data_IF_244529724140
#
_entry.id   IF_244529724140
#
_cell.length_a   1.000
_cell.length_b   1.000
_cell.length_c   1.000
_cell.angle_alpha   90.00
_cell.angle_beta   90.00
_cell.angle_gamma   90.00
#
_symmetry.space_group_name_H-M   'P 1'
#
loop_
_entity.id
_entity.type
_entity.pdbx_description
1 polymer ?
#
# COMPACT_ATOMS: atom_id res chain seq x y z
N UNK A 1 -0.27 4.20 -0.50
CA UNK A 1 -1.05 5.72 -0.14
C UNK A 1 0.28 6.66 -0.79
N UNK A 2 0.88 6.76 0.31
CA UNK A 2 2.03 7.50 0.19
C UNK A 2 2.02 8.23 -1.34
N UNK A 3 1.87 7.00 -2.37
CA UNK A 3 1.86 7.66 -4.21
C UNK A 3 0.95 8.53 -4.30
N UNK A 4 -0.35 8.62 -4.08
CA UNK A 4 -1.61 9.33 -4.24
C UNK A 4 -1.54 10.48 -3.32
N UNK A 5 -1.23 10.38 -2.47
CA UNK A 5 -0.79 12.07 -1.36
C UNK A 5 0.11 12.43 -2.13
N UNK A 6 1.82 12.16 -2.28
CA UNK A 6 2.70 13.10 -3.44
C UNK A 6 1.86 13.38 -4.59
N UNK A 7 1.09 12.55 -5.28
CA UNK A 7 0.36 12.95 -6.64
C UNK A 7 -0.30 14.53 -6.28
N UNK A 8 -1.22 14.21 -4.99
CA UNK A 8 -2.71 15.57 -4.93
C UNK A 8 -1.40 16.78 -4.17
N UNK A 9 -0.35 16.30 -4.05
CA UNK A 9 0.76 18.00 -3.75
C UNK A 9 1.13 17.84 -4.67
N UNK A 10 1.76 17.10 -5.75
CA UNK A 10 2.18 17.88 -6.66
C UNK A 10 3.60 17.62 -6.52
N UNK A 11 4.41 16.40 -5.67
CA UNK A 11 5.47 15.98 -5.29
C UNK A 11 5.93 14.85 -6.06
N UNK A 12 7.29 14.53 -6.20
CA UNK A 12 7.76 13.25 -6.63
C UNK A 12 7.81 12.23 -5.73
N UNK A 13 7.09 11.28 -5.76
CA UNK A 13 7.15 9.89 -4.72
C UNK A 13 8.66 9.82 -4.42
N UNK A 14 9.37 9.87 -5.88
CA UNK A 14 10.88 8.84 -5.70
C UNK A 14 12.03 9.52 -5.45
N UNK A 15 12.04 10.78 -5.33
CA UNK A 15 12.96 11.74 -4.67
C UNK A 15 12.20 11.95 -3.45
N UNK A 16 11.02 11.93 -2.80
CA UNK A 16 10.76 11.58 -1.66
C UNK A 16 11.06 9.78 -0.37
N UNK A 17 11.30 8.96 -1.28
CA UNK A 17 11.16 7.53 -1.19
C UNK A 17 13.44 7.77 -0.98
N UNK A 18 13.34 8.24 -1.70
CA UNK A 18 15.19 8.27 -2.01
C UNK A 18 15.94 8.87 -1.03
N UNK A 19 14.83 10.20 -0.67
CA UNK A 19 15.55 11.24 0.74
C UNK A 19 15.22 10.71 1.57
N UNK A 20 14.00 9.50 2.10
CA UNK A 20 13.34 9.12 3.29
C UNK A 20 14.81 7.68 3.63
N UNK A 21 15.31 6.84 2.08
CA UNK A 21 15.89 6.09 2.73
C UNK A 21 17.62 6.63 2.44
N UNK A 22 17.93 8.01 3.03
CA UNK A 22 19.23 8.54 3.36
C UNK A 22 19.39 7.95 4.98
N UNK A 23 18.43 7.96 5.46
CA UNK A 23 18.27 7.73 6.61
C UNK A 23 18.89 6.38 7.54
N UNK A 24 20.34 6.28 8.20
CA UNK A 24 20.86 4.98 8.71
C UNK A 24 19.81 4.53 9.47
N UNK A 25 19.20 3.71 9.55
CA UNK A 25 18.16 3.72 10.60
C UNK A 25 16.44 3.90 10.35
N UNK A 26 15.92 2.51 10.53
CA UNK A 26 14.76 2.81 10.76
C UNK A 26 13.41 2.96 9.09
N UNK A 27 14.58 2.65 8.36
CA UNK A 27 13.81 2.89 7.07
C UNK A 27 14.09 1.85 6.44
N UNK A 28 13.12 0.92 5.60
CA UNK A 28 13.40 -0.04 4.91
C UNK A 28 12.52 1.01 3.11
N UNK A 29 13.58 0.78 2.36
CA UNK A 29 13.13 0.94 0.97
C UNK A 29 12.07 0.22 0.84
N UNK A 30 10.95 0.89 0.00
CA UNK A 30 9.62 0.16 -0.62
C UNK A 30 9.48 1.61 -1.85
N UNK A 31 9.21 0.56 -3.07
CA UNK A 31 9.00 1.45 -4.48
C UNK A 31 7.33 1.73 -4.66
N UNK A 32 6.85 2.26 -4.89
CA UNK A 32 5.53 2.21 -5.20
C UNK A 32 5.35 1.76 -6.57
N UNK A 33 4.37 0.98 -6.86
CA UNK A 33 3.29 0.30 -7.67
C UNK A 33 2.02 0.12 -7.93
N UNK A 34 1.75 -0.53 -9.14
CA UNK A 34 0.21 -0.49 -9.72
C UNK A 34 -0.36 -1.25 -8.75
N UNK A 35 -0.27 -1.97 -7.89
CA UNK A 35 -0.62 -3.43 -6.92
C UNK A 35 -0.05 -4.61 -6.51
N UNK A 36 -0.16 -4.61 -5.72
CA UNK A 36 0.38 -5.94 -5.14
C UNK A 36 -0.38 -7.13 -5.48
N UNK A 37 1.00 -8.39 -6.20
CA UNK A 37 0.59 -9.46 -7.11
C UNK A 37 0.92 -10.73 -6.13
N UNK A 38 1.00 -11.70 -6.88
CA UNK A 38 1.35 -13.12 -6.38
C UNK A 38 0.02 -13.80 -5.58
N UNK A 39 0.17 -15.04 -5.22
CA UNK A 39 -1.10 -15.30 -4.56
C UNK A 39 -0.95 -15.21 -2.85
N UNK A 40 0.11 -15.44 -2.60
CA UNK A 40 0.66 -14.98 -0.91
C UNK A 40 0.11 -14.16 -0.23
N UNK A 41 0.67 -12.65 -0.54
CA UNK A 41 0.05 -11.16 -0.52
C UNK A 41 -1.21 -10.91 -0.19
N UNK A 42 -2.31 -11.35 -1.53
CA UNK A 42 -3.63 -10.99 -1.43
C UNK A 42 -4.43 -12.01 -0.90
N UNK A 43 -3.81 -13.14 -0.54
CA UNK A 43 -4.71 -13.81 0.72
C UNK A 43 -4.25 -13.65 2.18
N UNK A 44 -3.14 -14.22 2.46
CA UNK A 44 -2.71 -14.64 3.64
C UNK A 44 -3.30 -13.28 5.22
N UNK A 45 -3.16 -11.93 4.35
CA UNK A 45 -3.99 -10.79 5.57
C UNK A 45 -4.86 -10.86 5.48
N UNK A 46 -5.95 -11.27 4.58
CA UNK A 46 -7.41 -11.34 4.50
C UNK A 46 -7.84 -12.33 4.89
N UNK A 47 -6.89 -13.78 4.49
CA UNK A 47 -7.75 -15.17 5.66
C UNK A 47 -7.28 -14.54 7.46
N UNK A 48 -6.34 -13.91 7.60
CA UNK A 48 -6.36 -13.71 8.73
C UNK A 48 -7.15 -12.72 9.59
N UNK A 49 -7.73 -11.61 8.54
CA UNK A 49 -8.95 -10.54 8.67
C UNK A 49 -10.50 -11.58 9.19
N UNK A 50 -10.12 -12.38 8.33
CA UNK A 50 -11.43 -13.56 8.51
C UNK A 50 -11.72 -14.18 9.58
N UNK A 51 -10.45 -14.63 10.03
CA UNK A 51 -10.31 -15.60 10.89
C UNK A 51 -10.60 -15.16 12.49
N UNK A 52 -10.36 -13.26 12.89
CA UNK A 52 -10.01 -12.26 13.41
C UNK A 52 -11.72 -11.72 13.64
N UNK A 53 -12.33 -12.50 12.86
CA UNK A 53 -14.15 -12.30 13.07
C UNK A 53 -14.78 -13.23 13.51
N UNK A 54 -14.42 -14.04 13.69
CA UNK A 54 -14.64 -15.08 14.65
C UNK A 54 -14.69 -14.96 16.37
N UNK A 55 -13.63 -14.47 16.48
CA UNK A 55 -13.17 -13.68 17.68
C UNK A 55 -13.95 -11.86 18.47
N UNK A 56 -14.97 -11.91 16.88
CA UNK A 56 -15.32 -10.39 17.20
C UNK A 56 -14.43 -9.41 16.97
N UNK A 57 -13.56 -9.73 16.51
CA UNK A 57 -12.13 -8.85 16.31
C UNK A 57 -12.27 -7.80 15.11
N UNK A 58 -11.78 -7.05 14.48
CA UNK A 58 -11.85 -6.26 12.96
C UNK A 58 -10.65 -5.83 12.96
N UNK A 59 -9.76 -6.50 12.12
CA UNK A 59 -8.22 -6.01 11.80
C UNK A 59 -7.97 -4.98 10.77
N UNK A 60 -8.97 -3.70 11.41
CA UNK A 60 -8.70 -2.62 10.55
C UNK A 60 -7.58 -2.07 9.75
N UNK A 61 -6.34 -2.80 10.01
CA UNK A 61 -5.05 -2.11 9.60
C UNK A 61 -5.02 -3.07 8.19
N UNK A 62 -5.18 -4.42 7.89
CA UNK A 62 -5.79 -4.59 6.61
C UNK A 62 -6.69 -4.88 5.92
N UNK A 63 -7.48 -4.61 6.55
CA UNK A 63 -8.95 -4.27 5.74
C UNK A 63 -8.30 -2.67 4.89
N UNK A 64 -7.55 -1.55 5.71
CA UNK A 64 -7.19 -0.75 5.02
C UNK A 64 -6.58 -1.12 3.96
N UNK A 65 -5.32 -1.74 3.88
CA UNK A 65 -3.83 -1.98 3.51
C UNK A 65 -5.00 -3.08 2.25
N UNK A 66 -6.06 -3.30 1.85
CA UNK A 66 -6.60 -4.35 0.90
C UNK A 66 -7.10 -3.16 0.23
N UNK A 67 -7.88 -2.62 0.82
CA UNK A 67 -8.52 -0.90 0.00
C UNK A 67 -7.87 -0.58 -0.60
N UNK A 68 -6.46 -0.21 -0.18
CA UNK A 68 -6.02 0.87 -0.86
C UNK A 68 -4.71 -0.24 -2.03
N UNK A 69 -4.84 -1.32 -1.92
CA UNK A 69 -3.81 -2.18 -3.02
C UNK A 69 -4.88 -2.16 -3.87
N UNK A 70 -5.72 -1.99 -3.72
CA UNK A 70 -7.36 -3.33 -4.36
C UNK A 70 -7.56 -1.61 -5.56
N UNK A 71 -7.61 -0.56 -4.44
CA UNK A 71 -7.65 0.87 -5.75
C UNK A 71 -6.35 1.23 -6.75
N UNK A 72 -5.08 1.21 -6.34
CA UNK A 72 -3.99 1.09 -7.34
C UNK A 72 -3.89 0.81 -8.62
N UNK A 73 -4.34 -0.26 -8.91
CA UNK A 73 -4.22 -0.72 -10.72
C UNK A 73 -5.60 0.62 -11.09
N UNK A 74 -6.83 1.03 -10.44
CA UNK A 74 -7.47 1.84 -11.42
C UNK A 74 -6.70 3.03 -11.18
N UNK A 75 -6.51 3.58 -10.51
CA UNK A 75 -5.42 5.01 -10.02
C UNK A 75 -4.13 5.35 -11.35
N UNK A 76 -3.45 4.09 -10.60
CA UNK A 76 -2.75 4.02 -12.45
C UNK A 76 -2.50 4.14 -13.61
N UNK A 77 -4.02 3.36 -14.15
CA UNK A 77 -4.51 3.15 -15.32
C UNK A 77 -5.35 5.06 -15.27
N UNK A 78 -5.47 5.64 -15.22
CA UNK A 78 -6.43 6.85 -14.52
C UNK A 78 -4.83 7.78 -14.85
N UNK A 79 -3.86 7.79 -14.78
CA UNK A 79 -2.40 8.49 -15.32
C UNK A 79 -2.65 8.52 -16.61
N UNK A 80 -2.27 7.25 -17.46
CA UNK A 80 -2.13 7.45 -18.71
C UNK A 80 -2.81 7.47 -19.46
N UNK A 81 -4.64 7.81 -18.90
CA UNK A 81 -5.62 7.96 -19.93
C UNK A 81 -5.65 9.66 -20.43
#
# INVERSE_FOLDING_TARGET
EMAIMCDRLGLDVWEIIDAAATKPFGYMKFTPGPGLGGHCIPIDPLYLSWKLKALNYTARFIDLASEINTGMPRYVVSKIQ
#
